data_IF_672464265172
#
_entry.id   IF_672464265172
#
_cell.length_a   1.000
_cell.length_b   1.000
_cell.length_c   1.000
_cell.angle_alpha   90.00
_cell.angle_beta   90.00
_cell.angle_gamma   90.00
#
_symmetry.space_group_name_H-M   'P 1'
#
loop_
_entity.id
_entity.type
_entity.pdbx_description
1 polymer ?
#
# COMPACT_ATOMS: atom_id res chain seq x y z
N UNK A 1 -61.86 11.91 26.80
CA UNK A 1 -60.36 12.18 26.43
C UNK A 1 -60.58 11.14 25.30
N UNK A 2 -60.04 12.06 24.60
CA UNK A 2 -59.76 11.50 22.61
C UNK A 2 -58.69 10.61 22.64
N UNK A 3 -58.35 9.96 21.52
CA UNK A 3 -57.32 9.22 21.36
C UNK A 3 -56.36 9.80 20.19
N UNK A 4 -55.45 10.40 21.22
CA UNK A 4 -54.41 11.10 20.60
C UNK A 4 -53.42 10.41 20.51
N UNK A 5 -53.50 9.35 20.84
CA UNK A 5 -52.21 8.17 20.63
C UNK A 5 -51.83 7.45 19.41
N UNK A 6 -53.55 7.02 18.80
CA UNK A 6 -53.37 6.23 17.12
C UNK A 6 -53.09 7.85 16.18
N UNK A 7 -53.48 8.74 16.51
CA UNK A 7 -53.47 10.00 15.20
C UNK A 7 -51.46 10.00 15.49
N UNK A 8 -50.94 10.39 16.60
CA UNK A 8 -49.79 10.41 16.17
C UNK A 8 -48.98 9.57 16.00
N UNK A 9 -49.30 8.48 15.96
CA UNK A 9 -48.23 6.97 15.24
C UNK A 9 -48.47 6.99 13.65
N UNK A 10 -49.36 7.40 13.08
CA UNK A 10 -49.93 7.54 11.78
C UNK A 10 -48.86 8.43 11.03
N UNK A 11 -49.15 9.80 11.70
CA UNK A 11 -48.28 10.98 11.33
C UNK A 11 -46.73 10.53 11.52
N UNK A 12 -46.44 9.77 12.48
CA UNK A 12 -44.25 9.11 12.67
C UNK A 12 -44.18 8.41 11.55
N UNK A 13 -45.17 7.46 11.21
CA UNK A 13 -45.03 6.68 10.51
C UNK A 13 -44.73 6.92 8.94
N UNK A 14 -46.06 8.16 8.62
CA UNK A 14 -45.89 8.76 6.90
C UNK A 14 -44.35 10.00 7.05
N UNK A 15 -44.00 10.13 8.45
CA UNK A 15 -42.90 10.71 8.54
C UNK A 15 -41.36 10.12 8.17
N UNK A 16 -41.42 9.27 8.60
CA UNK A 16 -39.96 7.84 8.42
C UNK A 16 -40.18 7.18 6.80
N UNK A 17 -41.62 7.14 6.42
CA UNK A 17 -41.56 6.57 5.15
C UNK A 17 -40.92 7.38 3.92
N UNK A 18 -41.76 8.94 4.41
CA UNK A 18 -41.53 10.19 3.76
C UNK A 18 -39.59 10.20 3.32
N UNK A 19 -39.14 10.30 4.76
CA UNK A 19 -37.99 10.28 4.88
C UNK A 19 -37.11 9.17 4.32
N UNK A 20 -37.81 7.97 4.59
CA UNK A 20 -36.68 6.78 3.96
C UNK A 20 -36.49 6.65 2.36
N UNK A 21 -37.64 7.63 2.16
CA UNK A 21 -37.85 7.44 0.47
C UNK A 21 -36.55 8.91 -0.32
N UNK A 22 -36.58 9.97 0.34
CA UNK A 22 -35.36 10.93 0.45
C UNK A 22 -33.94 10.38 0.48
N UNK A 23 -34.02 9.32 1.86
CA UNK A 23 -32.35 8.75 1.57
C UNK A 23 -32.38 8.05 0.55
N UNK A 24 -33.15 7.19 0.21
CA UNK A 24 -33.15 6.24 -1.34
C UNK A 24 -32.96 6.66 -2.35
N UNK A 25 -33.61 8.36 -2.43
CA UNK A 25 -33.13 8.69 -3.42
C UNK A 25 -31.82 9.57 -3.24
N UNK A 26 -31.48 10.34 -2.62
CA UNK A 26 -30.21 10.29 -2.27
C UNK A 26 -29.04 9.56 -2.71
N UNK A 27 -29.25 8.06 -2.43
CA UNK A 27 -28.54 6.95 -2.60
C UNK A 27 -28.30 6.10 -4.16
N UNK A 28 -29.63 6.25 -4.72
CA UNK A 28 -29.61 6.41 -6.03
C UNK A 28 -29.04 7.26 -7.10
N UNK A 29 -29.24 8.46 -6.31
CA UNK A 29 -28.65 10.02 -7.43
C UNK A 29 -27.27 9.67 -7.03
N UNK A 30 -26.31 9.51 -6.26
CA UNK A 30 -24.84 9.24 -6.27
C UNK A 30 -24.31 8.57 -5.99
N UNK A 31 -25.05 7.04 -6.28
CA UNK A 31 -24.09 6.13 -6.54
C UNK A 31 -23.48 6.32 -8.12
N UNK A 32 -21.44 6.06 -7.64
CA UNK A 32 -21.21 6.51 -9.11
C UNK A 32 -21.27 7.57 -9.66
N UNK A 33 -21.21 8.76 -8.65
CA UNK A 33 -20.79 10.39 -8.45
C UNK A 33 -19.60 10.67 -8.26
N UNK A 34 -19.04 9.72 -7.68
CA UNK A 34 -18.21 10.06 -6.63
C UNK A 34 -18.68 10.97 -5.33
N UNK A 35 -19.76 11.60 -5.05
CA UNK A 35 -19.98 12.15 -3.80
C UNK A 35 -20.13 10.51 -3.22
N UNK A 36 -19.52 9.83 -2.83
CA UNK A 36 -19.95 8.64 -1.76
C UNK A 36 -20.04 9.02 -0.56
N UNK A 37 -20.12 10.08 -0.22
CA UNK A 37 -20.13 10.55 1.49
C UNK A 37 -21.63 10.79 1.43
N UNK A 38 -22.62 11.27 0.98
CA UNK A 38 -24.14 11.18 1.00
C UNK A 38 -24.56 9.66 0.57
N UNK A 39 -23.94 8.83 -0.11
CA UNK A 39 -24.41 7.60 0.55
C UNK A 39 -24.28 6.81 1.30
N UNK A 40 -23.05 6.61 1.75
CA UNK A 40 -22.79 6.35 3.04
C UNK A 40 -23.22 7.37 4.26
N UNK A 41 -23.62 8.51 4.38
CA UNK A 41 -24.38 9.17 5.25
C UNK A 41 -26.11 9.01 5.13
N UNK A 42 -26.43 8.71 4.12
CA UNK A 42 -27.97 8.38 3.82
C UNK A 42 -28.10 6.60 4.09
N UNK A 43 -27.12 5.55 3.96
CA UNK A 43 -27.25 4.32 4.15
C UNK A 43 -26.99 4.22 5.77
N UNK A 44 -26.22 5.20 6.43
CA UNK A 44 -25.90 5.05 7.75
C UNK A 44 -26.95 5.62 8.60
N UNK A 45 -27.88 6.85 8.15
CA UNK A 45 -29.20 7.47 8.78
C UNK A 45 -30.58 6.11 8.65
N UNK A 46 -30.46 5.56 7.59
CA UNK A 46 -31.46 4.05 7.41
C UNK A 46 -31.38 3.62 8.27
N UNK A 47 -29.74 2.59 8.99
CA UNK A 47 -29.71 2.19 9.36
C UNK A 47 -29.57 2.17 11.39
N UNK A 48 -28.91 3.11 11.68
CA UNK A 48 -29.27 4.40 13.05
C UNK A 48 -30.43 4.28 13.13
N UNK A 49 -31.63 4.85 12.20
CA UNK A 49 -33.45 5.08 12.80
C UNK A 49 -34.06 3.67 12.27
N UNK A 50 -33.15 2.50 12.08
CA UNK A 50 -33.97 0.98 11.66
C UNK A 50 -34.75 1.55 10.31
N UNK A 51 -34.99 1.97 9.69
CA UNK A 51 -35.87 2.70 8.67
C UNK A 51 -36.13 1.67 7.73
N UNK A 52 -35.51 0.84 7.70
CA UNK A 52 -35.21 -0.80 6.34
C UNK A 52 -36.52 -1.59 7.28
N UNK A 53 -37.23 -1.86 7.66
CA UNK A 53 -38.20 -2.54 8.32
C UNK A 53 -39.00 -2.59 7.45
N UNK A 54 -39.64 -3.93 6.88
CA UNK A 54 -40.16 -4.78 7.87
C UNK A 54 -38.95 -6.27 7.32
N UNK A 55 -37.41 -5.40 7.16
CA UNK A 55 -36.65 -6.23 6.54
C UNK A 55 -35.82 -6.83 7.63
N UNK A 56 -34.68 -7.79 7.75
CA UNK A 56 -34.37 -8.39 9.23
C UNK A 56 -32.93 -7.64 10.00
N UNK A 57 -32.20 -6.68 8.68
CA UNK A 57 -31.37 -5.72 8.52
C UNK A 57 -30.71 -5.17 7.42
N UNK A 58 -30.77 -4.28 7.86
CA UNK A 58 -29.75 -3.18 6.88
C UNK A 58 -29.18 -3.99 5.55
N UNK A 59 -28.19 -4.99 5.84
CA UNK A 59 -27.61 -6.14 4.59
C UNK A 59 -28.50 -6.42 4.18
N UNK A 60 -29.68 -6.91 4.55
CA UNK A 60 -30.67 -7.28 3.72
C UNK A 60 -31.21 -6.47 2.81
N UNK A 61 -31.71 -5.26 3.23
CA UNK A 61 -32.48 -4.35 2.75
C UNK A 61 -31.57 -3.63 2.15
N UNK A 62 -30.43 -3.53 1.69
CA UNK A 62 -29.29 -2.52 0.80
C UNK A 62 -28.98 -3.57 -0.15
N UNK A 63 -29.58 -4.80 0.14
CA UNK A 63 -28.97 -6.23 -0.94
C UNK A 63 -30.06 -5.83 -1.80
N UNK A 64 -31.50 -6.03 -0.98
CA UNK A 64 -33.15 -6.06 -2.56
C UNK A 64 -33.20 -4.57 -2.74
N UNK A 65 -33.27 -3.61 -2.04
CA UNK A 65 -32.94 -2.08 -2.61
C UNK A 65 -31.66 -1.38 -3.64
N UNK A 66 -30.41 -1.66 -3.62
CA UNK A 66 -30.16 -1.34 -4.14
C UNK A 66 -28.58 -2.12 -4.78
N UNK A 67 -29.11 -3.61 -4.66
CA UNK A 67 -27.66 -4.74 -5.18
C UNK A 67 -26.53 -4.57 -4.24
N UNK A 68 -26.69 -4.23 -3.42
CA UNK A 68 -25.47 -4.38 -2.34
C UNK A 68 -24.82 -5.37 -2.14
N UNK A 69 -23.58 -6.09 -2.36
CA UNK A 69 -23.45 -7.03 -1.16
C UNK A 69 -22.92 -6.59 0.27
N UNK A 70 -23.17 -7.31 0.65
CA UNK A 70 -22.98 -7.12 2.48
C UNK A 70 -21.65 -6.36 2.65
N UNK A 71 -20.38 -6.65 1.61
CA UNK A 71 -18.90 -6.12 1.85
C UNK A 71 -19.36 -4.38 1.23
N UNK A 72 -19.94 -4.16 0.39
CA UNK A 72 -20.38 -3.16 -0.15
C UNK A 72 -21.25 -2.39 0.60
N UNK A 73 -22.47 -2.54 1.88
CA UNK A 73 -22.87 -2.41 2.76
C UNK A 73 -22.28 -2.11 3.82
N UNK A 74 -20.94 -3.35 4.59
CA UNK A 74 -20.02 -2.39 5.57
C UNK A 74 -19.47 -1.54 5.16
N UNK A 75 -19.03 -1.39 3.79
CA UNK A 75 -17.80 -0.67 3.09
C UNK A 75 -18.04 0.89 3.41
N UNK A 76 -19.56 1.51 3.18
CA UNK A 76 -20.47 2.54 3.40
C UNK A 76 -20.48 2.83 4.47
N UNK A 77 -21.29 1.61 5.60
CA UNK A 77 -21.31 1.94 6.74
C UNK A 77 -20.16 2.51 7.46
N UNK A 78 -18.95 1.95 7.49
CA UNK A 78 -17.63 2.42 8.07
C UNK A 78 -17.02 3.88 7.78
N UNK A 79 -16.98 3.80 6.16
CA UNK A 79 -16.46 5.38 5.86
C UNK A 79 -17.62 6.20 6.13
N UNK A 80 -18.65 6.15 6.22
CA UNK A 80 -19.65 7.45 6.83
C UNK A 80 -18.75 8.20 7.98
N UNK A 81 -18.39 7.62 9.26
CA UNK A 81 -18.11 7.51 10.15
C UNK A 81 -16.49 7.98 9.91
N UNK A 82 -15.83 7.62 9.06
CA UNK A 82 -14.39 8.22 8.80
C UNK A 82 -14.30 9.20 8.02
N UNK A 83 -15.63 9.41 7.38
CA UNK A 83 -15.22 10.56 7.15
C UNK A 83 -16.10 11.75 7.11
N UNK A 84 -16.73 12.10 8.25
CA UNK A 84 -17.09 12.59 9.27
C UNK A 84 -15.67 13.16 10.26
N UNK A 85 -15.33 12.09 10.91
CA UNK A 85 -14.23 12.82 11.59
C UNK A 85 -13.21 13.53 10.99
N UNK A 86 -13.00 12.76 9.69
CA UNK A 86 -12.46 14.22 8.70
C UNK A 86 -12.42 15.07 8.19
N UNK A 87 -13.62 15.29 8.29
CA UNK A 87 -14.25 16.91 7.97
C UNK A 87 -15.13 17.63 8.93
N UNK A 88 -14.97 17.01 10.04
CA UNK A 88 -14.73 17.89 11.34
C UNK A 88 -13.52 18.65 11.67
N UNK A 89 -12.07 18.75 10.99
CA UNK A 89 -11.05 19.44 11.22
C UNK A 89 -11.47 20.52 9.34
N UNK A 90 -12.22 21.09 9.45
CA UNK A 90 -12.21 22.08 8.45
C UNK A 90 -10.66 22.59 7.92
N UNK A 91 -9.29 21.94 8.23
CA UNK A 91 -8.27 22.29 7.89
C UNK A 91 -7.67 21.30 6.80
N UNK A 92 -7.83 20.70 6.70
CA UNK A 92 -7.70 19.05 6.49
C UNK A 92 -8.22 19.02 4.83
N UNK A 93 -7.58 18.68 3.79
CA UNK A 93 -8.50 18.39 2.47
C UNK A 93 -9.48 17.21 2.64
N UNK A 94 -10.52 17.52 1.83
CA UNK A 94 -11.69 17.02 1.69
C UNK A 94 -11.30 15.84 1.13
N UNK A 95 -11.83 14.24 1.95
CA UNK A 95 -11.63 12.84 0.98
C UNK A 95 -12.57 12.48 -0.17
N UNK A 96 -12.20 12.62 -1.49
CA UNK A 96 -12.78 12.41 -2.71
C UNK A 96 -13.02 10.79 -3.25
N UNK A 97 -12.84 10.04 -2.56
CA UNK A 97 -13.31 8.65 -3.36
C UNK A 97 -13.48 7.98 -1.71
N UNK A 98 -14.49 6.99 -1.66
CA UNK A 98 -14.16 6.08 -0.59
C UNK A 98 -13.07 5.26 -0.32
N UNK A 99 -12.46 4.64 -1.64
CA UNK A 99 -11.08 3.93 -1.00
C UNK A 99 -9.98 4.75 -0.66
N UNK A 100 -10.06 5.96 -0.76
CA UNK A 100 -9.04 6.91 0.30
C UNK A 100 -9.22 6.70 1.81
N UNK A 101 -10.33 6.26 2.49
CA UNK A 101 -10.51 6.32 3.80
C UNK A 101 -11.00 5.14 4.33
N UNK A 102 -11.58 4.07 3.52
CA UNK A 102 -12.24 2.69 4.05
C UNK A 102 -11.03 1.90 4.89
N UNK A 103 -9.46 1.96 4.48
CA UNK A 103 -8.41 1.47 5.75
C UNK A 103 -8.64 2.11 7.02
N UNK A 104 -8.67 3.63 7.15
CA UNK A 104 -8.47 4.27 8.35
C UNK A 104 -9.72 3.72 9.27
N UNK A 105 -11.42 2.86 8.79
CA UNK A 105 -11.94 2.73 10.00
C UNK A 105 -11.53 1.61 11.25
N UNK A 106 -10.36 1.13 11.37
CA UNK A 106 -10.02 0.68 12.47
C UNK A 106 -9.20 0.91 12.94
N UNK A 107 -8.98 2.68 13.14
CA UNK A 107 -8.09 3.95 13.80
C UNK A 107 -9.51 4.76 14.46
N UNK A 108 -8.79 5.06 16.05
CA UNK A 108 -9.48 6.17 16.54
C UNK A 108 -9.43 7.53 15.38
N UNK A 109 -10.70 8.53 15.74
CA UNK A 109 -10.99 9.98 15.00
C UNK A 109 -9.39 10.76 14.80
N UNK A 110 -9.03 10.54 16.08
CA UNK A 110 -7.77 11.45 15.81
C UNK A 110 -6.60 10.87 15.10
N UNK A 111 -6.63 9.63 15.08
CA UNK A 111 -5.34 9.27 14.30
C UNK A 111 -6.19 9.31 13.07
N UNK A 112 -7.43 8.74 12.30
CA UNK A 112 -7.42 9.02 11.22
C UNK A 112 -7.24 10.27 10.79
N UNK A 113 -7.66 12.00 11.50
CA UNK A 113 -6.84 12.93 10.89
C UNK A 113 -5.40 12.93 10.98
N UNK A 114 -4.66 12.46 11.78
CA UNK A 114 -3.14 12.81 11.54
C UNK A 114 -2.84 11.67 10.53
N UNK A 115 -3.05 10.71 10.00
CA UNK A 115 -2.71 9.97 9.48
C UNK A 115 -3.03 10.30 8.33
N UNK A 116 -4.47 11.17 8.19
CA UNK A 116 -4.47 11.86 6.91
C UNK A 116 -4.07 12.86 6.47
N UNK A 117 -3.90 13.54 7.33
CA UNK A 117 -2.72 15.17 7.27
C UNK A 117 -1.30 14.57 6.74
N UNK A 118 -0.98 13.45 6.96
CA UNK A 118 0.33 12.93 6.27
C UNK A 118 0.25 12.33 5.04
N UNK A 119 -0.86 11.75 4.22
CA UNK A 119 -1.01 11.85 3.28
C UNK A 119 -1.50 12.20 2.40
N UNK A 120 -1.68 13.87 2.97
CA UNK A 120 -2.18 15.52 2.19
C UNK A 120 -0.57 16.13 2.06
N UNK A 121 -0.33 15.83 2.93
CA UNK A 121 1.37 16.21 3.06
C UNK A 121 2.17 16.02 2.23
N UNK A 122 2.27 14.80 1.97
CA UNK A 122 3.28 13.77 0.57
C UNK A 122 3.80 14.44 -0.01
N UNK A 123 2.96 15.16 -0.23
CA UNK A 123 3.44 15.86 -2.21
C UNK A 123 2.90 14.35 -2.95
N UNK A 124 2.63 13.39 -2.59
CA UNK A 124 2.03 12.00 -3.30
C UNK A 124 0.81 12.30 -3.67
N UNK A 125 0.32 11.28 -5.15
CA UNK A 125 -0.79 10.96 -5.47
C UNK A 125 -1.59 10.49 -4.15
N UNK A 126 -3.17 10.63 -4.07
CA UNK A 126 -3.60 10.33 -2.92
C UNK A 126 -4.60 9.17 -4.09
N UNK A 127 -3.88 7.68 -3.23
CA UNK A 127 -4.22 6.64 -3.60
C UNK A 127 -4.55 5.69 -2.19
N UNK A 128 -5.46 4.32 -2.53
CA UNK A 128 -5.37 3.51 -1.80
C UNK A 128 -4.78 3.11 -0.93
N UNK A 129 -3.37 3.06 -1.93
CA UNK A 129 -2.17 2.24 -1.64
C UNK A 129 -1.51 3.26 -0.65
N UNK A 130 -1.20 4.89 -0.73
CA UNK A 130 -0.46 5.33 -0.10
C UNK A 130 -1.29 5.89 0.72
N UNK A 131 -2.52 5.95 1.37
CA UNK A 131 -3.48 5.47 2.11
C UNK A 131 -2.68 4.23 3.58
N UNK A 132 -3.42 3.06 2.56
CA UNK A 132 -2.30 1.96 3.61
C UNK A 132 -1.04 1.87 3.80
N UNK A 133 -0.12 2.49 3.17
CA UNK A 133 1.25 2.70 3.40
C UNK A 133 1.30 3.47 4.31
N UNK A 134 0.86 4.97 4.72
CA UNK A 134 0.99 5.68 5.83
C UNK A 134 0.22 5.00 6.93
N UNK A 135 -0.81 4.31 7.07
CA UNK A 135 -1.61 3.75 7.84
C UNK A 135 -0.34 2.71 8.87
N UNK A 136 0.27 1.81 7.90
CA UNK A 136 1.45 1.02 8.46
C UNK A 136 2.67 1.90 8.94
N UNK A 137 3.39 2.56 8.27
CA UNK A 137 3.70 4.48 9.07
C UNK A 137 3.80 3.96 10.45
N UNK A 138 2.22 4.74 10.44
CA UNK A 138 1.81 4.81 11.89
C UNK A 138 2.42 3.68 12.72
N UNK A 139 1.63 2.20 12.25
CA UNK A 139 1.76 1.09 13.29
C UNK A 139 3.11 0.93 13.86
N UNK A 140 4.02 0.94 12.57
CA UNK A 140 5.23 0.36 12.40
C UNK A 140 6.73 1.04 13.45
N UNK A 141 6.26 2.80 12.75
CA UNK A 141 7.44 3.76 12.76
C UNK A 141 8.25 3.86 11.74
N UNK A 142 7.90 2.95 10.68
CA UNK A 142 8.79 3.18 9.54
C UNK A 142 8.97 4.35 8.69
N UNK A 143 9.67 4.88 8.41
CA UNK A 143 9.89 5.80 7.32
C UNK A 143 10.28 5.81 6.32
N UNK A 144 9.30 5.69 5.31
CA UNK A 144 9.33 5.79 3.89
C UNK A 144 9.65 7.11 3.54
N UNK A 145 10.52 7.22 2.73
CA UNK A 145 11.02 8.03 2.20
C UNK A 145 10.24 8.40 0.71
N UNK A 146 9.62 7.62 0.28
CA UNK A 146 8.44 7.64 -0.77
C UNK A 146 7.51 6.09 -0.50
N UNK A 147 6.32 6.78 0.10
CA UNK A 147 5.50 5.66 0.49
C UNK A 147 5.02 4.86 -0.29
N UNK A 148 5.46 4.58 -1.98
CA UNK A 148 5.08 4.02 -3.19
C UNK A 148 6.29 3.14 -4.01
N UNK A 149 7.44 3.17 -3.24
CA UNK A 149 8.58 2.55 -4.15
C UNK A 149 9.15 2.03 -3.56
N UNK A 150 8.90 1.01 -2.43
CA UNK A 150 9.61 -0.25 -1.57
C UNK A 150 9.40 -1.14 -2.17
N UNK A 151 10.16 -2.14 -3.27
CA UNK A 151 10.11 -3.12 -3.55
C UNK A 151 10.83 -4.22 -2.87
N UNK A 152 10.25 -5.56 -1.85
CA UNK A 152 10.79 -5.97 -1.56
C UNK A 152 10.90 -7.42 -2.29
N UNK A 153 12.41 -8.55 -2.37
CA UNK A 153 12.20 -9.17 -3.32
C UNK A 153 11.48 -10.72 -2.67
N UNK A 154 10.71 -11.17 -3.92
CA UNK A 154 9.86 -12.74 -3.31
C UNK A 154 10.70 -13.36 -2.31
N UNK A 155 10.07 -14.32 -1.93
CA UNK A 155 10.70 -15.15 -1.13
C UNK A 155 11.45 -16.68 -1.94
N UNK A 156 10.99 -16.90 -2.64
CA UNK A 156 11.53 -18.03 -3.44
C UNK A 156 12.79 -17.41 -3.98
N UNK A 157 12.90 -15.93 -4.70
CA UNK A 157 14.28 -15.96 -5.40
C UNK A 157 15.49 -15.29 -4.07
N UNK A 158 14.73 -15.16 -3.21
CA UNK A 158 15.94 -15.10 -1.75
C UNK A 158 16.73 -16.74 -1.32
N UNK A 159 15.74 -17.80 -1.48
CA UNK A 159 15.61 -19.06 -0.73
C UNK A 159 16.90 -19.95 -1.74
N UNK A 160 16.59 -19.25 -3.20
CA UNK A 160 17.41 -20.25 -4.40
C UNK A 160 18.65 -19.56 -4.53
N UNK A 161 18.89 -18.08 -3.93
CA UNK A 161 20.25 -17.65 -3.94
C UNK A 161 21.00 -18.28 -2.88
N UNK A 162 20.06 -17.93 -2.10
CA UNK A 162 20.63 -18.59 -0.27
C UNK A 162 21.29 -20.28 -0.55
N UNK A 163 20.25 -21.18 -1.63
CA UNK A 163 20.83 -22.47 -1.88
C UNK A 163 22.23 -22.46 -2.21
N UNK A 164 22.64 -21.19 -3.61
CA UNK A 164 24.06 -21.54 -4.43
C UNK A 164 24.92 -21.47 -3.40
N UNK A 165 24.79 -19.96 -2.08
CA UNK A 165 25.82 -19.95 -1.49
C UNK A 165 26.25 -21.13 -0.50
N UNK A 166 25.09 -22.15 -0.17
CA UNK A 166 24.73 -22.81 0.97
C UNK A 166 25.16 -22.42 2.56
N UNK A 167 24.33 -21.49 2.69
CA UNK A 167 24.02 -20.46 3.77
C UNK A 167 22.57 -19.99 3.66
N UNK A 168 22.34 -19.80 5.14
CA UNK A 168 20.69 -19.62 6.03
C UNK A 168 20.65 -17.81 5.89
N UNK A 169 21.73 -17.06 5.64
CA UNK A 169 21.66 -15.81 5.22
C UNK A 169 23.00 -15.56 4.98
N UNK A 170 22.93 -14.29 3.65
CA UNK A 170 24.15 -13.84 3.37
C UNK A 170 24.73 -12.79 4.65
N UNK A 171 25.74 -12.33 4.48
CA UNK A 171 26.16 -11.52 5.19
C UNK A 171 26.80 -10.63 5.39
N UNK A 172 26.20 -9.94 4.02
CA UNK A 172 25.56 -8.21 4.01
C UNK A 172 24.39 -7.85 2.98
N UNK A 173 23.55 -7.38 3.69
CA UNK A 173 22.57 -6.33 2.05
C UNK A 173 22.90 -5.01 2.63
N UNK A 174 23.83 -4.33 1.67
CA UNK A 174 23.77 -2.77 1.92
C UNK A 174 22.94 -1.77 0.80
N UNK A 175 21.60 -2.35 1.13
CA UNK A 175 20.48 -1.56 0.36
C UNK A 175 19.09 -1.96 0.82
N UNK A 176 18.72 -2.05 2.30
CA UNK A 176 17.43 -2.61 2.78
C UNK A 176 17.42 -2.01 3.84
N UNK A 177 16.03 -2.59 4.85
CA UNK A 177 15.45 -2.29 6.08
C UNK A 177 15.19 -3.86 7.18
N UNK A 178 15.04 -2.90 8.20
CA UNK A 178 14.29 -4.24 8.97
C UNK A 178 13.14 -5.44 8.63
N UNK A 179 12.21 -4.62 8.02
CA UNK A 179 11.38 -4.93 7.44
C UNK A 179 11.57 -6.17 6.48
N UNK A 180 12.13 -5.58 5.49
CA UNK A 180 12.39 -6.49 4.58
C UNK A 180 13.58 -7.72 4.40
N UNK A 181 14.41 -6.91 5.44
CA UNK A 181 15.33 -8.80 5.97
C UNK A 181 14.70 -9.53 7.04
N UNK A 182 13.55 -9.31 7.58
CA UNK A 182 12.88 -10.10 8.15
C UNK A 182 11.41 -10.26 7.69
N UNK A 183 11.46 -10.26 6.15
CA UNK A 183 10.06 -11.33 5.22
C UNK A 183 9.76 -12.90 5.30
N UNK A 184 12.01 -13.10 5.26
CA UNK A 184 11.83 -14.41 5.28
C UNK A 184 11.71 -15.30 5.80
N UNK A 185 11.91 -17.18 6.13
CA UNK A 185 12.53 -17.37 7.04
C UNK A 185 13.43 -17.29 7.39
N UNK A 186 14.40 -17.17 8.61
CA UNK A 186 15.49 -16.44 8.64
C UNK A 186 15.43 -15.19 8.34
N UNK A 187 16.84 -14.42 8.55
CA UNK A 187 16.99 -13.22 7.92
C UNK A 187 17.92 -13.40 6.66
N UNK A 188 16.93 -12.13 5.58
CA UNK A 188 18.06 -12.64 4.42
C UNK A 188 19.52 -12.08 4.47
N UNK A 189 20.13 -11.12 5.11
CA UNK A 189 21.76 -10.87 5.54
C UNK A 189 21.69 -10.82 7.00
N UNK A 190 23.01 -11.56 7.32
CA UNK A 190 23.52 -10.76 8.94
C UNK A 190 23.27 -9.62 9.49
N UNK A 191 23.85 -8.64 8.53
CA UNK A 191 24.03 -6.88 8.18
C UNK A 191 23.89 -6.89 7.33
N UNK A 192 22.24 -5.24 8.00
CA UNK A 192 21.89 -4.59 7.14
C UNK A 192 22.71 -3.17 6.97
N UNK A 193 22.65 -2.18 5.66
CA UNK A 193 23.01 -0.88 5.26
C UNK A 193 21.41 -0.26 4.93
N UNK A 194 21.16 1.14 5.87
CA UNK A 194 19.89 1.43 5.78
C UNK A 194 19.87 2.93 4.66
N UNK A 195 19.23 3.62 4.45
CA UNK A 195 18.97 4.57 3.52
C UNK A 195 19.57 5.92 4.40
N UNK A 196 19.71 5.92 5.34
CA UNK A 196 20.28 6.64 6.78
C UNK A 196 21.94 6.80 6.67
N UNK A 197 22.51 5.37 6.27
CA UNK A 197 23.77 5.34 6.73
C UNK A 197 24.33 4.98 4.70
N UNK A 198 23.65 5.52 3.93
CA UNK A 198 24.08 5.13 2.40
C UNK A 198 25.31 3.75 2.27
N UNK A 199 24.90 2.83 1.78
CA UNK A 199 25.26 1.45 1.75
C UNK A 199 26.35 1.68 0.64
N UNK A 200 26.45 2.75 -0.22
CA UNK A 200 27.94 2.69 -1.52
C UNK A 200 28.65 3.24 -0.69
N UNK A 201 28.74 4.13 0.26
CA UNK A 201 29.83 4.55 1.03
C UNK A 201 30.34 3.79 2.21
N UNK A 202 30.06 2.24 2.95
CA UNK A 202 30.17 1.69 3.65
C UNK A 202 30.78 0.58 3.30
N UNK A 203 31.72 -0.49 3.88
CA UNK A 203 32.82 -1.42 3.75
C UNK A 203 31.51 -2.86 3.44
N UNK A 204 31.86 -3.42 2.10
CA UNK A 204 30.91 -4.50 2.05
C UNK A 204 31.79 -5.59 2.21
N UNK A 205 31.76 -7.18 2.68
CA UNK A 205 32.19 -8.07 3.04
C UNK A 205 31.24 -9.50 3.11
N UNK A 206 32.01 -10.53 2.68
CA UNK A 206 31.48 -11.98 2.83
C UNK A 206 30.40 -11.91 1.20
N UNK A 207 29.87 -13.11 1.33
CA UNK A 207 28.36 -12.94 0.61
C UNK A 207 27.23 -12.03 0.46
N UNK A 208 27.24 -11.33 -0.42
CA UNK A 208 26.00 -10.12 -0.37
C UNK A 208 24.91 -10.31 -0.91
N UNK A 209 23.95 -9.61 -0.55
CA UNK A 209 22.25 -9.58 -1.64
C UNK A 209 22.51 -8.14 -1.79
N UNK A 210 22.22 -8.22 -2.74
CA UNK A 210 21.86 -6.45 -3.15
C UNK A 210 20.43 -6.40 -3.90
N UNK A 211 19.87 -6.01 -3.66
CA UNK A 211 18.41 -5.55 -4.64
C UNK A 211 18.19 -4.06 -4.20
N UNK A 212 18.93 -3.55 -4.91
CA UNK A 212 18.91 -1.57 -4.92
C UNK A 212 17.80 -1.09 -5.22
N UNK A 213 17.89 0.49 -5.02
CA UNK A 213 16.53 0.93 -4.88
C UNK A 213 15.97 1.40 -6.32
N UNK A 214 14.94 1.25 -6.76
CA UNK A 214 14.18 1.52 -8.27
C UNK A 214 14.37 2.72 -8.54
N UNK A 215 14.63 4.00 -7.88
CA UNK A 215 14.38 5.39 -8.14
C UNK A 215 15.61 6.20 -9.55
N UNK A 216 14.57 6.34 -10.26
CA UNK A 216 15.23 7.39 -11.70
C UNK A 216 16.19 9.16 -10.51
N UNK A 217 17.19 8.59 -10.53
CA UNK A 217 17.97 9.91 -10.44
C UNK A 217 17.37 11.38 -11.38
N UNK A 218 16.62 12.09 -10.30
CA UNK A 218 15.38 13.31 -11.13
C UNK A 218 16.70 14.21 -11.18
N UNK A 219 18.29 13.92 -10.46
CA UNK A 219 19.44 14.90 -11.12
C UNK A 219 20.47 14.78 -12.67
N UNK A 220 20.48 13.26 -12.39
CA UNK A 220 21.07 12.93 -13.43
C UNK A 220 20.21 12.00 -14.70
N UNK A 221 19.95 13.28 -15.70
CA UNK A 221 18.84 12.85 -16.94
C UNK A 221 19.46 11.79 -17.27
N UNK A 222 20.45 11.19 -17.41
CA UNK A 222 21.54 10.23 -18.30
C UNK A 222 21.86 8.37 -17.28
N UNK A 223 21.54 8.96 -15.91
CA UNK A 223 22.70 7.87 -14.73
C UNK A 223 21.31 7.11 -14.31
N UNK A 224 21.15 5.39 -14.04
CA UNK A 224 20.34 5.13 -13.42
C UNK A 224 21.19 4.91 -11.86
N UNK A 225 20.47 4.57 -11.18
CA UNK A 225 20.93 4.70 -9.89
C UNK A 225 21.42 3.39 -9.30
N UNK A 226 20.71 2.03 -10.42
CA UNK A 226 21.29 1.08 -10.28
C UNK A 226 22.52 0.54 -10.50
N UNK A 227 23.23 1.47 -11.88
CA UNK A 227 24.46 1.22 -12.45
C UNK A 227 25.51 1.57 -11.12
N UNK A 228 25.44 2.63 -10.27
CA UNK A 228 26.27 3.36 -8.97
C UNK A 228 26.14 1.59 -8.26
N UNK A 229 24.95 1.14 -8.20
CA UNK A 229 25.39 -0.33 -7.33
C UNK A 229 25.96 -0.89 -7.87
N UNK A 230 25.81 -1.64 -9.18
CA UNK A 230 26.56 -2.56 -9.83
C UNK A 230 27.98 -2.37 -10.14
N UNK A 231 28.56 -1.28 -10.74
CA UNK A 231 29.73 -0.76 -10.65
C UNK A 231 30.60 -1.23 -9.13
N UNK A 232 30.17 -0.77 -8.22
CA UNK A 232 30.23 -1.06 -6.59
C UNK A 232 30.81 -2.21 -6.60
N UNK A 233 29.54 -2.95 -6.81
CA UNK A 233 29.73 -4.21 -6.18
C UNK A 233 30.53 -4.97 -7.16
N UNK A 234 30.63 -5.17 -8.61
CA UNK A 234 31.64 -5.33 -9.57
C UNK A 234 33.11 -5.11 -8.89
N UNK A 235 33.43 -3.63 -9.07
CA UNK A 235 34.78 -3.44 -8.22
C UNK A 235 35.32 -4.00 -7.37
N UNK A 236 34.18 -4.07 -6.19
CA UNK A 236 34.52 -4.43 -4.86
C UNK A 236 35.03 -6.29 -4.44
N UNK A 237 34.16 -6.79 -5.57
CA UNK A 237 34.13 -8.19 -6.01
C UNK A 237 35.70 -8.34 -6.65
N UNK A 238 36.14 -7.54 -7.57
CA UNK A 238 36.75 -7.90 -8.50
C UNK A 238 38.11 -7.42 -7.65
N UNK A 239 38.35 -6.71 -6.51
CA UNK A 239 39.16 -6.86 -5.69
C UNK A 239 39.04 -7.82 -4.52
N UNK A 240 38.57 -8.60 -4.51
CA UNK A 240 38.30 -9.37 -3.87
C UNK A 240 37.86 -9.07 -2.61
N UNK A 241 37.08 -7.92 -2.54
CA UNK A 241 36.89 -7.54 -1.18
C UNK A 241 35.40 -7.87 -0.67
N UNK A 242 34.68 -8.77 -1.34
CA UNK A 242 33.74 -9.43 -0.84
C UNK A 242 33.57 -10.96 -1.75
N UNK A 243 33.22 -12.20 -1.24
CA UNK A 243 33.24 -13.45 -1.47
C UNK A 243 32.11 -13.63 -3.04
N UNK A 244 31.41 -13.07 -2.54
CA UNK A 244 29.98 -13.33 -3.59
C UNK A 244 29.31 -12.21 -3.44
N UNK A 245 28.82 -11.72 -4.64
CA UNK A 245 27.30 -10.79 -4.70
C UNK A 245 26.16 -11.38 -5.71
N UNK A 246 24.89 -11.66 -5.08
CA UNK A 246 23.82 -11.96 -5.91
C UNK A 246 22.86 -9.89 -6.00
N UNK A 247 22.78 -10.03 -7.25
CA UNK A 247 22.55 -8.62 -7.88
C UNK A 247 21.10 -8.74 -8.39
N UNK A 248 19.88 -8.13 -7.87
CA UNK A 248 18.86 -8.15 -8.98
C UNK A 248 18.42 -6.66 -9.16
N UNK A 249 18.90 -6.68 -10.45
CA UNK A 249 18.38 -5.31 -11.08
C UNK A 249 17.79 -5.40 -12.49
N UNK A 250 17.07 -4.13 -12.70
CA UNK A 250 15.62 -4.27 -13.73
C UNK A 250 16.93 -4.43 -15.03
N UNK A 251 16.27 -5.08 -16.01
CA UNK A 251 16.48 -4.76 -17.28
C UNK A 251 16.76 -3.91 -18.17
N UNK A 252 18.01 -3.18 -18.53
CA UNK A 252 18.53 -2.00 -18.95
C UNK A 252 19.47 -2.59 -20.85
N UNK A 253 18.76 -2.70 -21.47
CA UNK A 253 19.21 -2.99 -22.56
C UNK A 253 19.84 -1.77 -23.39
N UNK A 254 20.64 -1.34 -24.10
CA UNK A 254 21.14 -0.11 -24.78
C UNK A 254 22.08 0.38 -23.81
N UNK A 255 21.85 0.28 -22.31
CA UNK A 255 23.07 1.15 -21.92
C UNK A 255 24.41 -0.17 -21.43
N UNK A 256 25.36 0.60 -21.81
CA UNK A 256 26.87 0.14 -21.61
C UNK A 256 27.13 -0.81 -20.06
N UNK A 257 26.87 -0.35 -19.02
CA UNK A 257 26.95 -0.71 -18.25
C UNK A 257 26.04 -2.10 -17.68
N UNK A 258 25.14 -2.14 -18.32
CA UNK A 258 24.08 -3.20 -18.14
C UNK A 258 24.55 -4.53 -18.91
N UNK A 259 25.37 -3.87 -20.45
CA UNK A 259 26.09 -5.39 -21.04
C UNK A 259 27.76 -5.75 -19.81
N UNK A 260 27.83 -5.10 -19.03
CA UNK A 260 28.77 -5.53 -18.06
C UNK A 260 28.21 -6.53 -17.51
N UNK A 261 26.98 -6.33 -17.15
CA UNK A 261 26.46 -7.42 -16.06
C UNK A 261 26.70 -9.15 -16.61
N UNK A 262 26.20 -8.71 -18.39
CA UNK A 262 26.41 -10.18 -19.05
C UNK A 262 27.44 -11.11 -18.90
N UNK A 263 28.44 -10.29 -18.57
CA UNK A 263 30.03 -11.30 -18.20
C UNK A 263 30.21 -12.21 -16.96
N UNK A 264 28.75 -12.06 -15.88
CA UNK A 264 28.38 -13.12 -14.80
C UNK A 264 27.47 -13.93 -15.51
N UNK A 265 27.51 -14.78 -14.84
CA UNK A 265 26.62 -16.00 -14.63
C UNK A 265 24.87 -15.00 -14.17
N UNK A 266 23.99 -15.18 -15.28
CA UNK A 266 22.52 -14.47 -14.75
C UNK A 266 21.04 -15.39 -15.01
N UNK A 267 20.11 -15.05 -14.11
CA UNK A 267 18.76 -15.85 -14.51
C UNK A 267 18.13 -14.66 -15.06
N UNK A 268 17.12 -14.53 -16.14
CA UNK A 268 16.23 -14.02 -16.95
C UNK A 268 14.55 -14.80 -16.17
N UNK A 269 13.58 -14.02 -15.58
CA UNK A 269 12.45 -14.85 -15.57
C UNK A 269 11.39 -14.70 -16.22
N UNK A 270 10.96 -15.48 -16.50
CA UNK A 270 10.10 -15.90 -17.78
C UNK A 270 8.47 -15.59 -17.15
N UNK A 271 8.56 -14.80 -15.61
CA UNK A 271 7.34 -14.21 -15.68
C UNK A 271 8.06 -12.79 -15.00
N UNK A 272 6.66 -11.59 -14.93
CA UNK A 272 7.15 -10.32 -13.87
C UNK A 272 7.12 -10.91 -12.75
N UNK A 273 8.01 -10.13 -12.03
CA UNK A 273 8.41 -10.34 -10.40
C UNK A 273 7.06 -9.93 -9.53
N UNK A 274 6.47 -10.40 -8.81
CA UNK A 274 5.45 -9.70 -8.10
C UNK A 274 6.28 -8.86 -6.58
N UNK A 275 6.71 -8.08 -6.74
CA UNK A 275 7.45 -7.70 -5.50
C UNK A 275 6.48 -7.70 -3.93
N UNK A 276 6.67 -8.21 -3.04
CA UNK A 276 6.53 -7.66 -1.85
C UNK A 276 6.22 -6.14 -1.66
N UNK A 277 5.13 -5.58 -1.01
CA UNK A 277 5.86 -3.89 -0.39
C UNK A 277 5.45 -4.15 0.98
N UNK A 278 5.45 -2.64 1.85
CA UNK A 278 5.32 -2.52 3.00
C UNK A 278 3.78 -3.04 3.30
N UNK A 279 2.86 -2.51 2.62
CA UNK A 279 1.46 -2.93 2.55
C UNK A 279 1.21 -4.50 2.55
N UNK A 280 2.12 -5.20 2.46
CA UNK A 280 1.91 -6.79 2.67
C UNK A 280 1.04 -7.11 0.89
N UNK A 281 1.15 -6.15 0.26
CA UNK A 281 0.48 -6.42 -0.93
C UNK A 281 1.65 -6.75 -2.13
N UNK A 282 1.32 -7.39 -2.94
CA UNK A 282 2.08 -8.09 -3.92
C UNK A 282 2.33 -6.73 -5.13
N UNK A 283 3.36 -6.00 -5.85
CA UNK A 283 3.59 -5.00 -6.85
C UNK A 283 3.86 -5.74 -8.02
N UNK A 284 3.70 -6.03 -8.78
CA UNK A 284 3.97 -5.87 -10.27
C UNK A 284 4.50 -4.96 -11.08
N UNK A 285 5.12 -4.66 -11.14
CA UNK A 285 5.87 -3.76 -12.16
C UNK A 285 5.72 -4.07 -13.98
N UNK A 286 4.87 -3.40 -14.64
CA UNK A 286 4.85 -4.01 -15.84
C UNK A 286 5.60 -3.56 -17.01
N UNK A 287 6.37 -2.64 -16.70
CA UNK A 287 6.99 -1.65 -17.82
C UNK A 287 8.31 -2.27 -17.60
N UNK A 288 8.63 -3.32 -16.45
CA UNK A 288 10.09 -3.59 -16.42
C UNK A 288 10.24 -5.01 -16.32
N UNK A 289 11.42 -5.33 -17.01
CA UNK A 289 11.87 -6.73 -16.51
C UNK A 289 13.09 -6.85 -15.68
N UNK A 290 13.38 -7.26 -14.50
CA UNK A 290 14.25 -7.72 -13.79
C UNK A 290 15.27 -9.49 -14.11
N UNK A 291 16.30 -8.90 -13.76
CA UNK A 291 17.56 -9.87 -13.81
C UNK A 291 18.49 -10.07 -12.96
N UNK A 292 18.39 -11.69 -12.48
CA UNK A 292 19.34 -12.17 -11.11
C UNK A 292 20.54 -12.35 -11.61
N UNK A 293 21.30 -11.57 -11.10
CA UNK A 293 23.25 -11.50 -11.22
C UNK A 293 23.82 -12.10 -10.19
N UNK A 294 25.02 -13.25 -10.14
CA UNK A 294 25.98 -13.46 -9.36
C UNK A 294 27.18 -13.48 -10.08
N UNK A 295 27.70 -12.39 -9.35
CA UNK A 295 29.44 -12.28 -9.10
C UNK A 295 29.64 -13.31 -8.54
#
# INVERSE_FOLDING_TARGET
MEPMSSKRKWDEEDIEKSRLMELEAIIHEHLGSGKFFLVAAALREIDECHLYKPEKSIYTYAKNKFMFSRRTTNTYLCSASVYESIVEDNTLPIPVNISHIRSLHKFPAEVRRYIWKQVCDSGQNITEENVVAMTIKYETGVAFTNLNNELYTPKNIIIAAKQVIGKNCFDLDPASCDFANNLHVNKIAKVIINEQTDGLKQTWFGDVWLHPPNHSDKISKNGNFQEKWFKSAQERFNRHEINSCFLLLKTDFGKNWFMDTLKYPYCIFNKKIPFATPTGREKIIQDSSYMLIYM
#
